data_IF_705921247639
#
_entry.id   IF_705921247639
#
_cell.length_a   1.000
_cell.length_b   1.000
_cell.length_c   1.000
_cell.angle_alpha   90.00
_cell.angle_beta   90.00
_cell.angle_gamma   90.00
#
_symmetry.space_group_name_H-M   'P 1'
#
loop_
_entity.id
_entity.type
_entity.pdbx_description
1 polymer ?
2 polymer ?
3 non-polymer ?
4 non-polymer ?
5 non-polymer ?
6 non-polymer ?
7 non-polymer ?
8 water ?
#
# COMPACT_ATOMS: atom_id res chain seq x y z
N UNK A 1 -12.13 -29.37 -0.51
CA UNK A 1 -11.17 -28.23 -0.30
C UNK A 1 -11.87 -27.01 0.37
N UNK A 2 -11.12 -26.31 1.22
CA UNK A 2 -11.63 -25.18 1.97
C UNK A 2 -10.61 -24.03 1.92
N UNK A 3 -11.15 -22.83 1.82
CA UNK A 3 -10.34 -21.64 1.56
C UNK A 3 -9.37 -21.29 2.70
N UNK A 4 -9.67 -21.73 3.92
CA UNK A 4 -8.85 -21.39 5.09
C UNK A 4 -7.56 -22.23 5.13
N UNK A 5 -7.57 -23.37 4.43
CA UNK A 5 -6.36 -24.19 4.29
C UNK A 5 -5.74 -24.04 2.90
N UNK A 6 -4.46 -23.65 2.88
CA UNK A 6 -3.67 -23.61 1.65
C UNK A 6 -4.35 -22.75 0.56
N UNK A 7 -5.16 -21.78 0.99
CA UNK A 7 -5.91 -20.88 0.10
C UNK A 7 -6.88 -21.61 -0.82
N UNK A 8 -7.31 -22.79 -0.39
CA UNK A 8 -8.22 -23.64 -1.19
C UNK A 8 -7.54 -24.18 -2.43
N UNK A 9 -6.21 -24.06 -2.48
CA UNK A 9 -5.45 -24.32 -3.69
C UNK A 9 -5.49 -23.19 -4.72
N UNK A 10 -6.25 -22.12 -4.43
CA UNK A 10 -6.36 -20.98 -5.34
C UNK A 10 -5.07 -20.18 -5.41
N UNK A 11 -4.76 -19.69 -6.61
CA UNK A 11 -3.64 -18.75 -6.78
C UNK A 11 -3.97 -17.39 -6.14
N UNK A 12 -5.22 -16.95 -6.30
CA UNK A 12 -5.67 -15.66 -5.79
C UNK A 12 -6.83 -15.84 -4.82
N UNK A 13 -8.03 -15.45 -5.20
CA UNK A 13 -9.13 -15.41 -4.25
C UNK A 13 -9.98 -16.69 -4.27
N UNK A 14 -10.62 -16.97 -3.14
CA UNK A 14 -11.30 -18.23 -2.86
C UNK A 14 -12.64 -17.99 -2.18
N UNK A 15 -13.69 -18.66 -2.67
CA UNK A 15 -15.01 -18.69 -2.04
C UNK A 15 -15.40 -20.13 -1.71
N UNK A 16 -15.83 -20.33 -0.47
CA UNK A 16 -16.42 -21.61 -0.05
C UNK A 16 -17.89 -21.59 -0.43
N UNK A 17 -18.38 -22.73 -0.91
CA UNK A 17 -19.79 -22.88 -1.31
C UNK A 17 -20.46 -24.05 -0.59
N UNK A 18 -21.78 -23.97 -0.47
CA UNK A 18 -22.54 -24.93 0.33
C UNK A 18 -22.32 -26.35 -0.16
N UNK A 19 -21.66 -27.14 0.70
CA UNK A 19 -21.28 -28.50 0.38
C UNK A 19 -19.77 -28.61 0.42
N UNK A 20 -19.22 -29.60 -0.28
CA UNK A 20 -17.77 -29.68 -0.45
C UNK A 20 -17.40 -28.91 -1.72
N UNK A 21 -17.92 -27.68 -1.86
CA UNK A 21 -17.70 -26.86 -3.06
C UNK A 21 -16.84 -25.62 -2.78
N UNK A 22 -15.90 -25.36 -3.70
CA UNK A 22 -14.98 -24.23 -3.63
C UNK A 22 -14.91 -23.60 -5.02
N UNK A 23 -14.87 -22.26 -5.08
CA UNK A 23 -14.63 -21.52 -6.33
C UNK A 23 -13.45 -20.58 -6.15
N UNK A 24 -12.49 -20.66 -7.05
CA UNK A 24 -11.38 -19.73 -7.10
C UNK A 24 -11.77 -18.55 -8.02
N UNK A 25 -11.25 -17.36 -7.74
CA UNK A 25 -11.46 -16.19 -8.59
C UNK A 25 -10.13 -15.42 -8.77
N UNK A 26 -10.09 -14.58 -9.80
CA UNK A 26 -8.97 -13.73 -10.08
C UNK A 26 -9.37 -12.26 -10.10
N UNK A 27 -8.40 -11.42 -9.80
CA UNK A 27 -8.53 -9.98 -9.77
C UNK A 27 -8.79 -9.51 -11.18
N UNK A 28 -9.43 -8.35 -11.28
CA UNK A 28 -9.55 -7.66 -12.56
C UNK A 28 -8.19 -7.62 -13.23
N UNK A 29 -8.19 -7.83 -14.55
CA UNK A 29 -6.97 -7.92 -15.36
C UNK A 29 -6.33 -9.31 -15.45
N UNK A 30 -7.02 -10.30 -14.86
CA UNK A 30 -6.64 -11.71 -14.88
C UNK A 30 -7.87 -12.57 -15.13
N UNK A 31 -7.67 -13.77 -15.69
CA UNK A 31 -8.74 -14.77 -15.82
C UNK A 31 -8.29 -16.13 -15.29
N UNK A 32 -9.26 -16.92 -14.83
CA UNK A 32 -9.03 -18.21 -14.23
C UNK A 32 -8.85 -19.23 -15.32
N UNK A 33 -7.83 -20.07 -15.19
CA UNK A 33 -7.58 -21.13 -16.16
C UNK A 33 -8.47 -22.34 -15.89
N UNK A 34 -8.45 -23.28 -16.83
CA UNK A 34 -9.35 -24.48 -16.74
C UNK A 34 -9.00 -25.40 -15.57
N UNK A 35 -7.81 -25.27 -14.99
CA UNK A 35 -7.48 -25.99 -13.74
C UNK A 35 -8.32 -25.52 -12.55
N UNK A 36 -9.02 -24.41 -12.71
CA UNK A 36 -9.88 -23.89 -11.68
C UNK A 36 -9.19 -23.18 -10.55
N UNK A 37 -7.86 -23.05 -10.65
CA UNK A 37 -7.06 -22.40 -9.58
C UNK A 37 -6.11 -21.30 -10.03
N UNK A 38 -5.57 -21.40 -11.22
CA UNK A 38 -4.53 -20.47 -11.67
C UNK A 38 -5.14 -19.25 -12.33
N UNK A 39 -4.43 -18.13 -12.23
CA UNK A 39 -4.83 -16.86 -12.82
C UNK A 39 -3.80 -16.45 -13.84
N UNK A 40 -4.26 -16.05 -15.02
CA UNK A 40 -3.38 -15.57 -16.06
C UNK A 40 -3.77 -14.13 -16.45
N UNK A 41 -2.79 -13.25 -16.69
CA UNK A 41 -3.07 -11.88 -17.11
C UNK A 41 -3.87 -11.75 -18.41
N UNK A 42 -4.84 -10.86 -18.40
CA UNK A 42 -5.60 -10.57 -19.61
C UNK A 42 -5.29 -9.17 -20.16
N UNK A 43 -4.37 -8.43 -19.52
CA UNK A 43 -3.97 -7.06 -19.94
C UNK A 43 -2.46 -6.91 -19.88
N UNK A 44 -1.93 -5.86 -20.50
CA UNK A 44 -0.49 -5.62 -20.51
C UNK A 44 0.07 -5.35 -19.11
N UNK A 45 -0.67 -4.60 -18.29
CA UNK A 45 -0.17 -4.15 -16.97
C UNK A 45 -1.11 -4.56 -15.82
N UNK A 46 -1.20 -5.88 -15.54
CA UNK A 46 -2.04 -6.34 -14.43
C UNK A 46 -1.41 -5.89 -13.11
N UNK A 47 -2.25 -5.72 -12.09
CA UNK A 47 -1.76 -5.27 -10.79
C UNK A 47 -0.82 -6.32 -10.20
N UNK A 48 0.14 -5.86 -9.41
CA UNK A 48 0.97 -6.73 -8.62
C UNK A 48 2.07 -7.47 -9.35
N UNK A 49 2.31 -7.07 -10.58
CA UNK A 49 3.42 -7.64 -11.36
C UNK A 49 4.34 -6.55 -11.88
N UNK A 50 5.63 -6.87 -11.97
CA UNK A 50 6.68 -5.89 -12.23
C UNK A 50 7.21 -6.13 -13.62
N UNK A 51 6.76 -5.34 -14.59
CA UNK A 51 7.10 -5.54 -15.99
C UNK A 51 8.58 -5.80 -16.29
N UNK A 52 9.51 -5.02 -15.74
CA UNK A 52 10.90 -5.25 -16.11
C UNK A 52 11.38 -6.63 -15.66
N UNK A 53 10.84 -7.16 -14.56
CA UNK A 53 11.19 -8.50 -14.09
C UNK A 53 10.43 -9.61 -14.86
N UNK A 54 9.18 -9.36 -15.20
CA UNK A 54 8.41 -10.31 -16.00
C UNK A 54 9.04 -10.49 -17.38
N UNK A 55 9.56 -9.39 -17.93
CA UNK A 55 10.27 -9.43 -19.21
C UNK A 55 11.67 -10.07 -19.04
N UNK A 56 12.34 -9.73 -17.94
CA UNK A 56 13.64 -10.30 -17.60
C UNK A 56 13.65 -11.83 -17.49
N UNK A 57 12.47 -12.46 -17.38
CA UNK A 57 12.39 -13.92 -17.42
C UNK A 57 11.41 -14.49 -18.47
N UNK A 58 10.97 -13.64 -19.40
CA UNK A 58 10.18 -14.10 -20.56
C UNK A 58 11.13 -14.59 -21.66
N UNK B 1 13.46 5.32 4.78
CA UNK B 1 13.81 3.95 5.09
C UNK B 1 15.24 3.84 5.64
N UNK B 2 15.36 3.17 6.79
CA UNK B 2 16.66 2.93 7.42
C UNK B 2 17.14 1.49 7.18
N UNK B 3 18.36 1.35 6.66
CA UNK B 3 18.95 0.02 6.51
C UNK B 3 18.50 -0.83 5.35
N UNK B 4 17.91 -0.21 4.32
CA UNK B 4 17.42 -0.93 3.15
C UNK B 4 18.39 -0.70 2.01
N UNK B 5 17.89 -0.73 0.77
CA UNK B 5 18.68 -0.47 -0.42
C UNK B 5 17.87 0.30 -1.43
N UNK B 6 18.51 0.79 -2.47
CA UNK B 6 17.81 1.43 -3.55
C UNK B 6 16.86 0.38 -4.19
N UNK B 7 15.60 0.75 -4.39
CA UNK B 7 14.72 -0.04 -5.22
C UNK B 7 15.13 0.20 -6.67
N UNK B 8 15.60 -0.84 -7.38
CA UNK B 8 15.99 -0.58 -8.76
C UNK B 8 14.83 0.02 -9.53
N UNK B 9 15.13 1.03 -10.36
CA UNK B 9 14.11 1.80 -11.09
C UNK B 9 13.15 0.87 -11.84
N UNK B 10 11.85 1.03 -11.56
CA UNK B 10 10.80 0.21 -12.17
C UNK B 10 10.41 -1.03 -11.38
N UNK B 11 11.15 -1.34 -10.30
CA UNK B 11 10.83 -2.48 -9.45
C UNK B 11 9.90 -2.17 -8.28
N UNK B 12 9.62 -0.89 -8.04
CA UNK B 12 8.59 -0.47 -7.07
C UNK B 12 7.53 0.40 -7.79
N UNK B 13 6.89 -0.13 -8.86
CA UNK B 13 6.15 0.69 -9.80
C UNK B 13 4.79 1.26 -9.32
N UNK B 14 4.33 0.76 -8.19
CA UNK B 14 3.15 1.26 -7.52
C UNK B 14 3.44 2.37 -6.54
N UNK B 15 4.71 2.70 -6.31
CA UNK B 15 5.08 3.71 -5.31
C UNK B 15 4.67 5.09 -5.76
N UNK B 16 4.03 5.82 -4.85
CA UNK B 16 3.62 7.22 -5.09
C UNK B 16 4.41 8.18 -4.20
N UNK B 17 4.74 9.34 -4.73
CA UNK B 17 5.27 10.45 -3.96
C UNK B 17 4.22 11.54 -3.93
N UNK B 18 3.89 11.97 -2.71
CA UNK B 18 2.96 13.06 -2.49
C UNK B 18 3.76 14.33 -2.17
N UNK B 19 3.38 15.41 -2.84
CA UNK B 19 4.03 16.72 -2.73
C UNK B 19 3.03 17.77 -2.30
N UNK B 20 3.48 18.78 -1.55
CA UNK B 20 2.64 19.96 -1.26
C UNK B 20 3.48 21.20 -1.50
N UNK B 21 2.99 22.04 -2.41
CA UNK B 21 3.78 23.16 -2.89
C UNK B 21 5.18 22.71 -3.32
N UNK B 22 5.29 21.54 -3.95
CA UNK B 22 6.58 21.05 -4.51
C UNK B 22 7.46 20.32 -3.50
N UNK B 23 7.08 20.40 -2.23
CA UNK B 23 7.85 19.81 -1.14
C UNK B 23 7.37 18.40 -0.83
N UNK B 24 8.31 17.53 -0.43
CA UNK B 24 8.00 16.17 -0.08
C UNK B 24 7.04 16.10 1.10
N UNK B 25 5.93 15.36 0.96
CA UNK B 25 4.97 15.21 2.05
C UNK B 25 4.95 13.80 2.59
N UNK B 26 4.69 12.85 1.73
CA UNK B 26 4.47 11.47 2.13
C UNK B 26 4.63 10.56 0.91
N UNK B 27 4.59 9.27 1.16
CA UNK B 27 4.41 8.28 0.11
C UNK B 27 2.96 7.85 0.01
N UNK B 28 2.70 6.98 -0.95
CA UNK B 28 1.38 6.38 -1.14
C UNK B 28 1.50 5.16 -2.06
N UNK B 29 0.40 4.42 -2.21
CA UNK B 29 0.36 3.23 -3.08
C UNK B 29 -0.73 3.39 -4.14
N UNK B 30 -0.36 3.24 -5.42
CA UNK B 30 -1.33 3.21 -6.50
C UNK B 30 -2.04 1.86 -6.51
N UNK B 31 -3.36 1.85 -6.58
CA UNK B 31 -4.13 0.59 -6.60
C UNK B 31 -4.99 0.42 -7.85
N UNK B 32 -5.22 1.51 -8.58
CA UNK B 32 -5.63 1.42 -9.96
C UNK B 32 -5.30 2.75 -10.62
N UNK B 33 -5.83 3.05 -11.79
CA UNK B 33 -5.38 4.25 -12.51
C UNK B 33 -5.78 5.61 -11.90
N UNK B 34 -6.81 5.67 -11.04
CA UNK B 34 -7.18 6.95 -10.42
C UNK B 34 -7.12 6.96 -8.88
N UNK B 35 -6.78 5.83 -8.28
CA UNK B 35 -6.82 5.70 -6.82
C UNK B 35 -5.48 5.34 -6.20
N UNK B 36 -5.18 6.06 -5.12
CA UNK B 36 -3.98 5.95 -4.34
C UNK B 36 -4.36 5.78 -2.88
N UNK B 37 -3.73 4.83 -2.19
CA UNK B 37 -3.92 4.72 -0.73
C UNK B 37 -2.70 5.32 0.00
N UNK B 38 -2.97 6.13 1.03
CA UNK B 38 -1.91 6.72 1.87
C UNK B 38 -2.33 6.67 3.35
N UNK B 39 -1.69 7.50 4.19
CA UNK B 39 -1.97 7.54 5.62
C UNK B 39 -2.74 8.80 5.93
N UNK B 40 -3.79 8.69 6.72
CA UNK B 40 -4.57 9.86 7.14
C UNK B 40 -3.70 10.96 7.78
N UNK B 41 -2.71 10.59 8.60
CA UNK B 41 -1.93 11.58 9.34
C UNK B 41 -1.11 12.49 8.41
N UNK B 42 -0.88 12.05 7.17
CA UNK B 42 -0.15 12.87 6.19
C UNK B 42 -0.83 14.21 5.93
N UNK B 43 -2.13 14.30 6.22
CA UNK B 43 -2.93 15.47 5.87
C UNK B 43 -3.36 16.29 7.09
N UNK B 44 -2.80 15.99 8.26
CA UNK B 44 -3.19 16.71 9.49
C UNK B 44 -2.96 18.23 9.41
N UNK B 45 -1.96 18.68 8.64
CA UNK B 45 -1.60 20.10 8.62
C UNK B 45 -1.70 20.72 7.25
N UNK B 46 -2.54 20.17 6.38
CA UNK B 46 -2.69 20.77 5.07
C UNK B 46 -3.50 22.04 5.22
N UNK B 47 -3.01 23.10 4.61
CA UNK B 47 -3.72 24.37 4.65
C UNK B 47 -4.45 24.58 3.33
N UNK B 48 -3.73 24.62 2.21
CA UNK B 48 -4.38 24.65 0.88
C UNK B 48 -4.39 23.25 0.22
N UNK B 49 -5.57 22.65 0.26
CA UNK B 49 -5.80 21.32 -0.26
C UNK B 49 -5.60 21.23 -1.78
N UNK B 50 -5.59 22.37 -2.45
CA UNK B 50 -5.53 22.40 -3.91
C UNK B 50 -4.11 22.42 -4.48
N UNK B 51 -3.11 22.34 -3.59
CA UNK B 51 -1.69 22.22 -3.97
C UNK B 51 -1.07 20.84 -3.70
N UNK B 52 -1.90 19.81 -3.53
CA UNK B 52 -1.42 18.44 -3.34
C UNK B 52 -1.26 17.79 -4.68
N UNK B 53 -0.06 17.27 -4.95
CA UNK B 53 0.27 16.58 -6.18
C UNK B 53 0.69 15.13 -5.88
N UNK B 54 0.26 14.18 -6.72
CA UNK B 54 0.74 12.81 -6.70
C UNK B 54 1.64 12.57 -7.89
N UNK B 55 2.82 11.99 -7.62
CA UNK B 55 3.75 11.62 -8.66
C UNK B 55 3.96 10.10 -8.68
N UNK B 56 3.78 9.54 -9.88
CA UNK B 56 3.99 8.14 -10.24
C UNK B 56 5.19 8.04 -11.17
N UNK B 57 5.81 6.87 -11.20
CA UNK B 57 6.98 6.65 -12.03
C UNK B 57 8.25 7.35 -11.53
N UNK B 58 8.22 7.79 -10.29
CA UNK B 58 9.33 8.55 -9.74
C UNK B 58 10.35 7.56 -9.21
N UNK B 59 11.61 7.97 -9.23
CA UNK B 59 12.69 7.15 -8.75
C UNK B 59 13.78 8.02 -8.12
N UNK B 60 14.47 8.81 -8.94
CA UNK B 60 15.54 9.71 -8.50
C UNK B 60 15.03 11.16 -8.52
N UNK B 61 14.96 11.78 -7.33
CA UNK B 61 14.38 13.12 -7.19
C UNK B 61 15.24 14.27 -7.71
N UNK B 62 16.49 13.99 -8.04
CA UNK B 62 17.39 15.02 -8.56
C UNK B 62 17.31 15.15 -10.07
N UNK B 63 16.63 14.24 -10.76
CA UNK B 63 16.54 14.33 -12.22
C UNK B 63 15.15 14.03 -12.78
N UNK B 64 14.89 14.54 -13.97
CA UNK B 64 13.72 14.17 -14.71
C UNK B 64 14.17 13.23 -15.85
N UNK B 65 13.55 12.05 -15.94
CA UNK B 65 13.86 11.10 -17.03
C UNK B 65 12.69 10.80 -17.96
N UNK B 66 11.53 11.37 -17.68
CA UNK B 66 10.40 11.22 -18.57
C UNK B 66 9.43 10.11 -18.24
N UNK B 67 9.74 9.28 -17.25
CA UNK B 67 8.80 8.22 -16.83
C UNK B 67 7.85 8.69 -15.73
N UNK B 68 8.13 9.87 -15.19
CA UNK B 68 7.33 10.47 -14.13
C UNK B 68 5.99 10.95 -14.67
N UNK B 69 4.93 10.79 -13.89
CA UNK B 69 3.61 11.31 -14.20
C UNK B 69 3.04 11.96 -12.94
N UNK B 70 2.74 13.25 -13.04
CA UNK B 70 2.17 14.02 -11.94
C UNK B 70 0.67 14.24 -12.13
N UNK B 71 -0.06 14.25 -11.04
CA UNK B 71 -1.48 14.45 -11.05
C UNK B 71 -1.90 15.23 -9.82
N UNK B 72 -2.90 16.07 -10.02
CA UNK B 72 -3.55 16.74 -8.92
C UNK B 72 -4.45 15.75 -8.16
N UNK B 73 -4.50 15.92 -6.85
CA UNK B 73 -5.31 15.08 -6.00
C UNK B 73 -6.64 15.79 -5.88
N UNK B 74 -7.72 15.15 -6.35
CA UNK B 74 -9.04 15.78 -6.39
C UNK B 74 -9.82 15.57 -5.07
N UNK B 75 -9.55 14.45 -4.40
CA UNK B 75 -10.25 14.06 -3.18
C UNK B 75 -9.27 13.37 -2.23
N UNK B 76 -9.31 13.72 -0.94
CA UNK B 76 -8.71 12.93 0.13
C UNK B 76 -9.82 12.40 1.04
N UNK B 77 -10.03 11.09 1.05
CA UNK B 77 -11.07 10.45 1.84
C UNK B 77 -10.50 9.75 3.07
N UNK B 78 -10.98 10.15 4.23
CA UNK B 78 -10.49 9.68 5.50
C UNK B 78 -11.66 9.07 6.32
N UNK B 79 -11.44 7.95 7.02
CA UNK B 79 -12.56 7.39 7.78
C UNK B 79 -12.99 8.26 8.97
N UNK B 80 -14.28 8.17 9.31
CA UNK B 80 -14.88 8.97 10.37
C UNK B 80 -14.21 8.74 11.72
N UNK B 81 -13.63 7.56 11.89
CA UNK B 81 -13.05 7.16 13.15
C UNK B 81 -11.62 7.67 13.38
N UNK B 82 -10.99 8.27 12.36
CA UNK B 82 -9.65 8.83 12.50
C UNK B 82 -9.70 10.15 13.22
N UNK B 83 -8.81 10.36 14.20
CA UNK B 83 -8.78 11.65 14.88
C UNK B 83 -7.40 12.27 14.63
N UNK B 84 -7.34 13.48 14.05
CA UNK B 84 -6.05 14.15 13.85
C UNK B 84 -5.17 14.19 15.09
N UNK B 85 -3.88 13.94 14.88
CA UNK B 85 -2.91 13.90 15.94
C UNK B 85 -2.75 12.57 16.64
N UNK B 86 -3.60 11.60 16.29
CA UNK B 86 -3.59 10.28 16.89
C UNK B 86 -3.17 9.22 15.85
N UNK B 87 -3.08 7.95 16.27
CA UNK B 87 -2.49 6.87 15.44
C UNK B 87 -3.48 5.89 14.81
N UNK B 88 -4.64 5.68 15.42
CA UNK B 88 -5.56 4.64 14.99
C UNK B 88 -6.29 5.05 13.69
N UNK B 89 -6.67 4.07 12.88
CA UNK B 89 -7.36 4.32 11.58
C UNK B 89 -6.54 5.21 10.62
N UNK B 90 -5.24 4.94 10.50
CA UNK B 90 -4.34 5.83 9.75
C UNK B 90 -4.36 5.49 8.24
N UNK B 91 -5.45 5.87 7.58
CA UNK B 91 -5.63 5.50 6.17
C UNK B 91 -6.37 6.63 5.45
N UNK B 92 -6.01 6.86 4.19
CA UNK B 92 -6.63 7.87 3.35
C UNK B 92 -6.74 7.28 1.97
N UNK B 93 -7.85 7.55 1.29
CA UNK B 93 -8.04 7.16 -0.12
C UNK B 93 -8.11 8.45 -0.94
N UNK B 94 -7.22 8.51 -1.92
CA UNK B 94 -6.99 9.68 -2.73
C UNK B 94 -7.46 9.39 -4.14
N UNK B 95 -8.32 10.25 -4.65
CA UNK B 95 -8.77 10.24 -6.05
C UNK B 95 -7.89 11.21 -6.84
N UNK B 96 -7.29 10.75 -7.94
CA UNK B 96 -6.49 11.63 -8.80
C UNK B 96 -7.45 12.35 -9.75
N UNK B 97 -7.07 13.54 -10.23
CA UNK B 97 -7.95 14.36 -11.07
C UNK B 97 -8.11 13.75 -12.47
N UNK B 98 -7.10 12.99 -12.86
CA UNK B 98 -7.05 12.33 -14.16
C UNK B 98 -6.28 11.02 -14.01
N UNK B 99 -6.70 9.96 -14.73
CA UNK B 99 -5.95 8.70 -14.58
C UNK B 99 -4.50 8.84 -14.97
N UNK B 100 -3.61 8.12 -14.28
CA UNK B 100 -2.26 7.90 -14.78
C UNK B 100 -2.32 6.84 -15.88
N UNK B 101 -1.28 6.82 -16.73
CA UNK B 101 -1.13 5.86 -17.84
C UNK B 101 -0.22 4.75 -17.34
N UNK B 102 -0.71 3.52 -17.39
CA UNK B 102 0.09 2.41 -16.97
C UNK B 102 1.20 2.17 -18.00
N UNK B 103 2.40 1.89 -17.48
CA UNK B 103 3.62 1.74 -18.26
C UNK B 103 4.50 0.78 -17.48
N UNK B 104 5.68 0.46 -18.03
CA UNK B 104 6.63 -0.36 -17.31
C UNK B 104 7.00 0.24 -15.94
N UNK B 105 6.86 1.56 -15.79
CA UNK B 105 7.29 2.26 -14.58
C UNK B 105 6.17 2.70 -13.65
N UNK B 106 4.94 2.47 -14.09
CA UNK B 106 3.74 2.85 -13.37
C UNK B 106 2.72 1.67 -13.47
N UNK B 107 2.51 0.99 -12.35
CA UNK B 107 1.68 -0.20 -12.26
C UNK B 107 1.03 -0.25 -10.88
N UNK B 108 -0.28 -0.57 -10.81
CA UNK B 108 -0.91 -0.61 -9.48
C UNK B 108 -0.56 -1.84 -8.67
N UNK B 109 -0.60 -1.73 -7.36
CA UNK B 109 -0.48 -2.87 -6.49
C UNK B 109 -1.88 -3.45 -6.30
N UNK B 110 -2.02 -4.78 -6.24
CA UNK B 110 -3.35 -5.35 -6.05
C UNK B 110 -3.90 -5.09 -4.62
N UNK B 111 -5.10 -4.52 -4.56
CA UNK B 111 -5.86 -4.48 -3.29
C UNK B 111 -6.58 -5.82 -3.14
N UNK B 112 -6.16 -6.62 -2.15
CA UNK B 112 -6.68 -7.98 -2.06
C UNK B 112 -8.07 -8.03 -1.46
N UNK B 113 -8.78 -9.12 -1.69
CA UNK B 113 -9.98 -9.43 -0.92
C UNK B 113 -9.65 -9.57 0.56
N UNK B 114 -10.60 -9.25 1.44
CA UNK B 114 -10.37 -9.32 2.88
C UNK B 114 -10.00 -10.71 3.36
N UNK B 115 -10.80 -11.72 3.00
CA UNK B 115 -10.56 -13.10 3.46
C UNK B 115 -9.19 -13.58 3.05
N UNK B 116 -8.87 -13.41 1.78
CA UNK B 116 -7.56 -13.75 1.28
C UNK B 116 -6.46 -13.03 2.09
N UNK B 117 -6.65 -11.75 2.36
CA UNK B 117 -5.65 -10.99 3.10
C UNK B 117 -5.51 -11.51 4.52
N UNK B 118 -6.63 -11.78 5.17
CA UNK B 118 -6.66 -12.26 6.56
C UNK B 118 -6.20 -13.71 6.74
N UNK B 119 -6.64 -14.58 5.83
CA UNK B 119 -6.37 -16.00 5.92
C UNK B 119 -5.06 -16.41 5.31
N UNK B 120 -4.53 -15.63 4.39
CA UNK B 120 -3.33 -16.06 3.64
C UNK B 120 -2.16 -15.07 3.74
N UNK B 121 -2.41 -13.84 3.29
CA UNK B 121 -1.33 -12.84 3.19
C UNK B 121 -0.80 -12.49 4.60
N UNK B 122 -1.69 -12.49 5.59
CA UNK B 122 -1.31 -12.13 6.96
C UNK B 122 -0.26 -13.08 7.54
N UNK B 123 -0.07 -14.25 6.93
CA UNK B 123 0.89 -15.28 7.37
C UNK B 123 2.15 -15.35 6.51
N UNK B 124 2.23 -14.55 5.48
CA UNK B 124 3.48 -14.39 4.74
C UNK B 124 4.40 -13.57 5.63
N UNK B 125 5.56 -14.12 5.98
CA UNK B 125 6.39 -13.53 7.01
C UNK B 125 6.95 -12.17 6.61
N UNK B 126 7.64 -12.13 5.47
CA UNK B 126 8.28 -10.90 5.01
C UNK B 126 7.51 -10.18 3.93
N UNK B 127 7.60 -8.84 3.96
CA UNK B 127 6.99 -7.93 3.02
C UNK B 127 7.91 -6.72 2.82
N UNK B 128 7.67 -5.95 1.76
CA UNK B 128 8.55 -4.86 1.36
C UNK B 128 7.88 -3.55 1.69
N UNK B 129 8.67 -2.65 2.30
CA UNK B 129 8.26 -1.30 2.60
C UNK B 129 9.23 -0.34 1.90
N UNK B 130 8.69 0.76 1.42
CA UNK B 130 9.46 1.61 0.55
C UNK B 130 9.12 3.08 0.69
N UNK B 131 10.10 3.91 0.36
CA UNK B 131 9.92 5.35 0.36
C UNK B 131 11.20 6.17 0.20
N UNK B 132 10.99 7.49 0.15
CA UNK B 132 12.06 8.47 0.05
C UNK B 132 12.28 9.15 1.39
N UNK B 133 11.81 8.54 2.47
CA UNK B 133 12.04 9.11 3.81
C UNK B 133 13.47 9.08 4.32
N UNK B 134 13.63 9.49 5.57
CA UNK B 134 14.93 9.58 6.22
C UNK B 134 15.67 8.26 6.17
N UNK B 135 16.96 8.35 5.84
CA UNK B 135 17.86 7.20 5.79
C UNK B 135 18.38 6.82 7.18
N UNK B 136 18.25 7.74 8.13
CA UNK B 136 18.68 7.61 9.52
C UNK B 136 17.72 8.40 10.34
N UNK B 137 17.56 7.99 11.60
CA UNK B 137 16.86 8.80 12.57
C UNK B 137 17.62 10.14 12.73
N UNK B 138 16.89 11.25 12.62
CA UNK B 138 17.45 12.62 12.63
C UNK B 138 18.39 12.93 11.44
N UNK B 139 18.21 12.22 10.33
CA UNK B 139 19.07 12.37 9.16
C UNK B 139 18.32 12.85 7.93
N UNK B 140 19.06 13.04 6.84
CA UNK B 140 18.49 13.46 5.56
C UNK B 140 17.62 12.38 4.88
N UNK B 141 16.66 12.83 4.08
CA UNK B 141 15.81 11.96 3.32
C UNK B 141 16.56 11.48 2.07
N UNK B 142 16.08 10.40 1.46
CA UNK B 142 16.66 9.82 0.27
C UNK B 142 16.32 10.56 -1.02
N UNK B 143 17.32 10.66 -1.91
CA UNK B 143 17.11 11.13 -3.27
C UNK B 143 16.67 10.03 -4.25
N UNK B 144 17.09 8.80 -3.98
CA UNK B 144 16.60 7.64 -4.73
C UNK B 144 15.65 6.81 -3.88
N UNK B 145 14.62 6.24 -4.50
CA UNK B 145 13.67 5.40 -3.76
C UNK B 145 14.31 4.19 -3.09
N UNK B 146 14.09 4.03 -1.79
CA UNK B 146 14.60 2.89 -1.06
C UNK B 146 13.50 1.87 -0.74
N UNK B 147 13.93 0.63 -0.53
CA UNK B 147 13.05 -0.47 -0.18
C UNK B 147 13.73 -1.33 0.88
N UNK B 148 12.93 -1.94 1.74
CA UNK B 148 13.38 -2.75 2.86
C UNK B 148 12.43 -3.96 3.05
N UNK B 149 12.99 -5.15 3.31
CA UNK B 149 12.20 -6.34 3.61
C UNK B 149 12.05 -6.46 5.12
N UNK B 150 10.84 -6.58 5.59
CA UNK B 150 10.59 -6.63 7.03
C UNK B 150 9.64 -7.75 7.38
N UNK B 151 9.88 -8.45 8.51
CA UNK B 151 9.00 -9.49 9.01
C UNK B 151 7.89 -8.95 9.87
N UNK B 152 6.74 -9.60 9.77
CA UNK B 152 5.53 -9.20 10.46
C UNK B 152 5.44 -9.98 11.75
N UNK B 153 4.94 -9.34 12.79
CA UNK B 153 4.73 -9.98 14.08
C UNK B 153 3.24 -10.05 14.39
N UNK B 154 2.81 -11.14 15.00
CA UNK B 154 1.46 -11.17 15.62
C UNK B 154 1.48 -10.14 16.75
N UNK B 155 0.36 -9.51 17.00
CA UNK B 155 0.37 -8.35 17.89
C UNK B 155 0.76 -8.73 19.33
N UNK B 156 0.33 -9.91 19.81
CA UNK B 156 0.73 -10.41 21.13
C UNK B 156 2.28 -10.43 21.27
N UNK B 157 2.94 -10.95 20.23
CA UNK B 157 4.40 -11.02 20.21
C UNK B 157 5.05 -9.66 20.04
N UNK B 158 4.41 -8.73 19.32
CA UNK B 158 4.94 -7.38 19.23
C UNK B 158 5.00 -6.70 20.60
N UNK B 159 3.91 -6.84 21.34
CA UNK B 159 3.77 -6.24 22.67
C UNK B 159 4.75 -6.86 23.68
N UNK B 160 4.90 -8.19 23.58
CA UNK B 160 5.85 -8.93 24.41
C UNK B 160 7.31 -8.54 24.08
N UNK B 161 7.65 -8.46 22.79
CA UNK B 161 9.03 -8.14 22.40
C UNK B 161 9.40 -6.65 22.48
N UNK B 162 8.43 -5.77 22.67
CA UNK B 162 8.72 -4.32 22.69
C UNK B 162 9.02 -3.81 24.10
N UNK B 163 9.92 -2.83 24.19
CA UNK B 163 10.48 -2.38 25.46
C UNK B 163 11.42 -1.21 25.26
N UNK B 168 2.60 6.16 25.26
CA UNK B 168 2.80 5.27 24.12
C UNK B 168 1.49 4.65 23.60
N UNK B 169 1.20 4.77 22.29
CA UNK B 169 -0.10 4.28 21.86
C UNK B 169 -0.20 2.76 21.89
N UNK B 170 -1.43 2.26 22.03
CA UNK B 170 -1.73 0.84 21.86
C UNK B 170 -1.51 0.40 20.41
N UNK B 171 -1.37 -0.90 20.21
CA UNK B 171 -1.44 -1.50 18.91
C UNK B 171 -2.86 -2.05 18.80
N UNK B 172 -3.70 -1.35 18.05
CA UNK B 172 -5.11 -1.74 17.92
C UNK B 172 -5.26 -2.84 16.87
N UNK B 173 -6.49 -3.33 16.70
CA UNK B 173 -6.76 -4.34 15.66
C UNK B 173 -6.64 -3.75 14.23
N UNK B 174 -6.54 -2.42 14.16
CA UNK B 174 -6.37 -1.71 12.88
C UNK B 174 -4.90 -1.44 12.55
N UNK B 175 -4.00 -2.17 13.24
CA UNK B 175 -2.57 -1.99 13.07
C UNK B 175 -1.89 -3.34 13.07
N UNK B 176 -0.64 -3.34 12.60
CA UNK B 176 0.28 -4.44 12.89
C UNK B 176 1.72 -3.92 12.89
N UNK B 177 2.57 -4.67 13.62
CA UNK B 177 3.99 -4.39 13.71
C UNK B 177 4.78 -5.15 12.69
N UNK B 178 5.85 -4.53 12.22
CA UNK B 178 6.76 -5.23 11.35
C UNK B 178 8.17 -4.60 11.39
N UNK B 179 9.18 -5.44 11.21
CA UNK B 179 10.56 -4.99 11.21
C UNK B 179 11.43 -5.69 12.24
N UNK B 180 12.26 -4.90 12.91
CA UNK B 180 13.35 -5.35 13.76
C UNK B 180 13.45 -4.46 15.00
N UNK B 181 13.79 -5.08 16.13
CA UNK B 181 13.95 -4.37 17.41
C UNK B 181 15.40 -4.08 17.79
N UNK B 182 16.34 -4.30 16.87
CA UNK B 182 17.77 -4.05 17.12
C UNK B 182 18.32 -2.74 16.57
N UNK B 183 17.44 -1.86 16.07
CA UNK B 183 17.87 -0.54 15.60
C UNK B 183 18.58 -0.50 14.26
N UNK B 184 18.50 -1.56 13.47
CA UNK B 184 19.20 -1.61 12.19
C UNK B 184 18.36 -1.23 10.96
N UNK B 185 17.05 -1.43 11.05
CA UNK B 185 16.19 -1.52 9.87
C UNK B 185 14.76 -1.09 10.20
N UNK B 186 14.26 -0.06 9.52
CA UNK B 186 12.93 0.48 9.81
C UNK B 186 12.46 1.40 8.70
N UNK B 187 11.17 1.70 8.70
CA UNK B 187 10.67 2.84 7.94
C UNK B 187 10.71 4.04 8.90
N UNK B 188 10.70 5.23 8.33
CA UNK B 188 11.03 6.44 9.06
C UNK B 188 10.19 7.60 8.56
N UNK B 189 10.41 8.78 9.16
CA UNK B 189 9.67 9.96 8.75
C UNK B 189 9.90 10.20 7.29
N UNK B 190 8.83 10.59 6.60
CA UNK B 190 8.86 10.78 5.17
C UNK B 190 8.41 9.57 4.37
N UNK B 191 8.50 8.39 4.96
CA UNK B 191 8.02 7.15 4.32
C UNK B 191 6.53 6.92 4.58
N UNK B 192 5.98 7.65 5.56
CA UNK B 192 4.58 7.59 5.94
C UNK B 192 3.70 7.58 4.73
N UNK B 193 2.68 6.71 4.76
CA UNK B 193 1.71 6.59 3.69
C UNK B 193 2.12 5.58 2.61
N UNK B 194 3.38 5.16 2.60
CA UNK B 194 3.84 4.29 1.56
C UNK B 194 3.41 2.86 1.79
N UNK B 195 3.68 1.99 0.80
CA UNK B 195 3.24 0.60 0.79
C UNK B 195 4.02 -0.36 1.65
N UNK B 196 3.29 -1.25 2.28
CA UNK B 196 3.83 -2.51 2.78
C UNK B 196 3.17 -3.54 1.86
N UNK B 197 3.98 -4.14 0.99
CA UNK B 197 3.56 -4.96 -0.12
C UNK B 197 4.01 -6.42 0.09
N UNK B 198 3.07 -7.35 -0.09
CA UNK B 198 3.25 -8.77 0.24
C UNK B 198 3.12 -9.66 -1.02
N UNK B 199 4.10 -10.51 -1.24
CA UNK B 199 4.12 -11.37 -2.40
C UNK B 199 3.44 -12.71 -2.08
N UNK B 200 2.59 -13.17 -2.99
CA UNK B 200 1.98 -14.49 -2.88
C UNK B 200 1.78 -15.08 -4.25
N UNK B 201 2.46 -16.21 -4.48
CA UNK B 201 2.35 -16.97 -5.71
C UNK B 201 2.42 -16.09 -6.95
N UNK B 202 3.48 -15.27 -7.01
CA UNK B 202 3.81 -14.52 -8.23
C UNK B 202 3.14 -13.18 -8.38
N UNK B 203 2.38 -12.74 -7.37
CA UNK B 203 1.72 -11.43 -7.45
C UNK B 203 1.86 -10.70 -6.14
N UNK B 204 1.94 -9.35 -6.23
CA UNK B 204 2.05 -8.53 -5.03
C UNK B 204 0.76 -7.80 -4.64
N UNK B 205 0.56 -7.70 -3.33
CA UNK B 205 -0.64 -7.17 -2.72
C UNK B 205 -0.37 -6.12 -1.63
N UNK B 206 -1.28 -5.15 -1.50
CA UNK B 206 -1.21 -4.16 -0.42
C UNK B 206 -1.74 -4.72 0.88
N UNK B 207 -0.83 -4.89 1.86
CA UNK B 207 -1.20 -5.35 3.20
C UNK B 207 -1.02 -4.30 4.30
N UNK B 208 -0.20 -3.28 4.08
CA UNK B 208 -0.02 -2.26 5.10
C UNK B 208 0.31 -0.89 4.56
N UNK B 209 0.19 0.10 5.45
CA UNK B 209 0.53 1.47 5.17
C UNK B 209 1.52 1.96 6.23
N UNK B 210 2.65 2.53 5.80
CA UNK B 210 3.64 3.10 6.72
C UNK B 210 2.94 4.14 7.60
N UNK B 211 2.96 3.93 8.90
CA UNK B 211 2.10 4.70 9.78
C UNK B 211 2.82 5.40 10.93
N UNK B 212 3.43 4.64 11.83
CA UNK B 212 4.12 5.25 12.98
C UNK B 212 5.14 4.32 13.66
N UNK B 213 5.85 4.90 14.62
CA UNK B 213 6.72 4.15 15.52
C UNK B 213 7.27 5.09 16.57
N UNK B 214 7.98 4.52 17.55
CA UNK B 214 8.78 5.31 18.49
C UNK B 214 10.09 5.70 17.80
N UNK B 215 10.16 6.92 17.27
CA UNK B 215 11.33 7.36 16.51
C UNK B 215 11.51 6.42 15.33
N UNK B 216 12.73 6.31 14.81
CA UNK B 216 13.05 5.42 13.68
C UNK B 216 14.19 4.48 13.97
N UNK B 217 14.00 3.18 13.80
CA UNK B 217 15.01 2.20 14.16
C UNK B 217 15.43 2.39 15.63
N UNK B 218 14.44 2.56 16.50
CA UNK B 218 14.71 2.70 17.94
C UNK B 218 14.84 1.31 18.51
N UNK B 219 15.94 1.04 19.20
CA UNK B 219 16.16 -0.30 19.79
C UNK B 219 15.02 -0.64 20.74
N UNK B 220 14.58 -1.90 20.70
CA UNK B 220 13.45 -2.33 21.51
C UNK B 220 12.09 -2.00 20.93
N UNK B 221 12.04 -1.38 19.75
CA UNK B 221 10.76 -1.05 19.12
C UNK B 221 10.65 -1.53 17.67
N UNK B 222 9.41 -1.75 17.23
CA UNK B 222 9.12 -2.15 15.85
C UNK B 222 8.34 -1.07 15.12
N UNK B 223 8.42 -1.10 13.79
CA UNK B 223 7.57 -0.24 12.97
C UNK B 223 6.12 -0.64 13.07
N UNK B 224 5.22 0.32 12.96
CA UNK B 224 3.79 0.09 13.01
C UNK B 224 3.11 0.47 11.68
N UNK B 225 2.19 -0.37 11.24
CA UNK B 225 1.58 -0.30 9.91
C UNK B 225 0.08 -0.41 10.07
N UNK B 226 -0.66 0.38 9.29
CA UNK B 226 -2.12 0.26 9.25
C UNK B 226 -2.45 -1.05 8.57
N UNK B 227 -3.33 -1.81 9.22
CA UNK B 227 -3.76 -3.11 8.74
C UNK B 227 -4.86 -2.96 7.68
N UNK B 228 -4.42 -2.89 6.43
CA UNK B 228 -5.33 -2.60 5.30
C UNK B 228 -6.51 -3.56 5.14
N UNK B 229 -6.36 -4.79 5.57
CA UNK B 229 -7.44 -5.81 5.49
C UNK B 229 -8.72 -5.35 6.18
N UNK B 230 -8.59 -4.53 7.22
CA UNK B 230 -9.75 -4.04 7.92
C UNK B 230 -10.58 -3.06 7.09
N UNK B 231 -9.98 -2.54 6.00
CA UNK B 231 -10.55 -1.40 5.23
C UNK B 231 -10.96 -1.74 3.82
N UNK B 232 -10.82 -3.00 3.43
CA UNK B 232 -11.03 -3.40 2.04
C UNK B 232 -12.44 -3.01 1.53
N UNK B 233 -13.47 -3.42 2.28
CA UNK B 233 -14.85 -3.13 1.91
C UNK B 233 -15.15 -1.63 1.92
N UNK B 234 -14.60 -0.93 2.91
CA UNK B 234 -14.70 0.55 3.00
C UNK B 234 -14.10 1.24 1.75
N UNK B 235 -12.93 0.75 1.33
CA UNK B 235 -12.26 1.28 0.13
C UNK B 235 -13.05 0.96 -1.12
N UNK B 236 -13.51 -0.29 -1.24
CA UNK B 236 -14.17 -0.72 -2.46
C UNK B 236 -15.46 0.04 -2.67
N UNK B 237 -16.15 0.34 -1.59
CA UNK B 237 -17.37 1.10 -1.68
C UNK B 237 -17.12 2.54 -2.11
N UNK B 238 -16.08 3.16 -1.56
CA UNK B 238 -15.76 4.53 -1.98
C UNK B 238 -15.30 4.63 -3.42
N UNK B 239 -14.56 3.64 -3.90
CA UNK B 239 -14.15 3.65 -5.32
C UNK B 239 -15.31 3.54 -6.32
N UNK B 240 -16.46 3.04 -5.90
CA UNK B 240 -17.66 3.00 -6.74
C UNK B 240 -18.53 4.26 -6.59
N UNK B 241 -18.15 5.18 -5.71
CA UNK B 241 -18.94 6.38 -5.46
C UNK B 241 -18.57 7.55 -6.36
N UNK B 242 -19.53 8.43 -6.62
CA UNK B 242 -19.28 9.64 -7.39
C UNK B 242 -18.52 10.65 -6.55
N UNK B 243 -17.61 11.41 -7.17
CA UNK B 243 -16.93 12.52 -6.51
C UNK B 243 -17.87 13.54 -5.89
N UNK B 244 -17.38 14.22 -4.85
CA UNK B 244 -18.10 15.28 -4.16
C UNK B 244 -17.25 16.56 -4.16
N UNK B 245 -17.92 17.72 -4.12
CA UNK B 245 -17.15 18.96 -4.04
C UNK B 245 -16.35 19.01 -2.75
N UNK B 246 -15.23 19.72 -2.77
CA UNK B 246 -14.37 19.84 -1.60
C UNK B 246 -13.41 18.67 -1.47
N UNK B 247 -12.11 18.96 -1.34
CA UNK B 247 -11.07 17.95 -1.41
C UNK B 247 -11.20 16.95 -0.30
N UNK B 248 -11.23 17.41 0.94
CA UNK B 248 -11.31 16.51 2.10
C UNK B 248 -12.73 16.00 2.26
N UNK B 249 -12.87 14.68 2.37
CA UNK B 249 -14.16 14.04 2.65
C UNK B 249 -13.97 13.07 3.80
N UNK B 250 -14.78 13.21 4.83
CA UNK B 250 -14.85 12.23 5.89
C UNK B 250 -15.99 11.27 5.60
N UNK B 251 -15.70 9.97 5.60
CA UNK B 251 -16.67 8.94 5.21
C UNK B 251 -16.85 7.98 6.36
N UNK B 252 -18.10 7.59 6.66
CA UNK B 252 -18.34 6.73 7.80
C UNK B 252 -17.53 5.44 7.72
N UNK B 253 -16.98 5.04 8.85
CA UNK B 253 -16.36 3.74 9.00
C UNK B 253 -16.94 3.08 10.27
N UNK B 254 -17.32 1.78 10.19
CA UNK B 254 -17.22 0.83 9.09
C UNK B 254 -18.04 1.24 7.86
X LIG C 1 -1.48 -7.10 -24.31
X LIG C 1 -1.85 -8.17 -23.53
X LIG C 1 -3.06 -8.74 -23.19
X LIG C 1 -3.12 -9.83 -22.35
X LIG C 1 -1.98 -10.39 -21.82
X LIG C 1 -0.77 -9.83 -22.14
X LIG C 1 -0.69 -8.73 -22.98
X LIG C 1 0.37 -7.99 -23.47
X LIG C 1 -0.16 -7.01 -24.28
X LIG C 1 0.61 -6.08 -24.95
X LIG D 1 -5.18 -12.82 -23.01
X LIG D 1 -4.08 -13.00 -23.84
X LIG D 1 -3.06 -13.97 -23.86
X LIG D 1 -2.07 -13.92 -24.86
X LIG D 1 -2.11 -12.88 -25.82
X LIG D 1 -3.13 -11.92 -25.79
X LIG D 1 -4.11 -12.00 -24.82
X LIG D 1 -5.25 -11.22 -24.54
X LIG D 1 -5.86 -11.77 -23.45
X LIG D 1 -7.01 -11.28 -22.90
X LIG E 1 7.70 -11.09 -8.36
X LIG E 1 8.73 -10.16 -8.03
X LIG E 1 7.45 -10.90 -9.84
X LIG E 1 8.60 -10.23 -10.34
X LIG E 1 6.18 -10.09 -10.10
X LIG E 1 6.34 -9.43 -11.35
X LIG F 1 -12.88 -15.22 -12.26
X LIG F 1 -12.30 -14.37 -11.33
X LIG F 1 -12.11 -15.12 -13.55
X LIG F 1 -12.27 -13.83 -14.11
X LIG F 1 -12.64 -16.18 -14.48
X LIG F 1 -11.80 -16.26 -15.62
X LIG G 1 13.06 11.60 -11.38
X LIG H 1 -22.53 7.66 -4.87
X LIG I 1 -11.69 22.62 -0.80
X LIG J 1 -2.50 -10.65 14.97
X LIG J 1 -2.49 -10.86 13.54
X LIG J 1 -3.88 -10.46 15.41
X LIG J 1 -1.93 -11.85 15.59
X LIG J 1 -1.73 -9.48 15.33
X LIG K 1 5.73 11.65 8.25
X LIG K 1 5.93 12.44 7.03
X LIG K 1 4.30 11.64 8.58
X LIG K 1 6.43 12.26 9.42
X LIG K 1 6.32 10.32 8.00
X LIG L 1 8.82 5.25 12.47
X LIG L 1 8.21 6.32 11.92
X LIG L 1 8.31 7.68 12.13
X LIG L 1 7.52 8.54 11.38
X LIG L 1 6.62 8.05 10.44
X LIG L 1 6.52 6.70 10.21
X LIG L 1 7.31 5.83 10.96
X LIG L 1 7.43 4.46 10.98
X LIG L 1 8.37 4.16 11.91
X LIG L 1 8.78 2.89 12.21
X LIG M 1 -8.52 17.92 9.16
X LIG M 1 -9.21 16.81 9.53
X LIG M 1 -10.42 16.65 10.22
X LIG M 1 -10.86 15.36 10.47
X LIG M 1 -10.10 14.29 10.01
X LIG M 1 -8.90 14.44 9.34
X LIG M 1 -8.45 15.71 9.08
X LIG M 1 -7.32 16.21 8.44
X LIG M 1 -7.43 17.57 8.53
X LIG M 1 -6.55 18.48 8.01
#
# INVERSE_FOLDING_TARGET
LICVNENGGCEQYCSDHTGTKRSCRCHEGYSLLADGVSCTPTVEYPCGKIPILEKRNASKPQGR
IVGGKVCPKGECPWQVLLLVNGAQLCGGTLINTIWVVSAAHCFDKIKNWRNLIAVLGEHDLSEHDGDEQSRRVAQVIIPSTYVPGTTNHDIALLRLHQPVVLTDHVVPLCLPERTFSERTLAFVRFSLVSGWGQLLDRGATALELMVLNVPRLMTQDCLQQSRKVGDSPNITEYMFCAGYSDGSKDSCKGDSGGPHATHYRGTWYLTGIVSWGQGCATVGHFGVYTRVSQYIEWLQKLMRSEPRPGVLLRAPFP
AX7 NAF CAI CAD CAB CAC CAE CAJ NAG CAH NAA
AX7 NAF CAI CAD CAB CAC CAE CAJ NAG CAH NAA
GOL C1 O1 C2 O2 C3 O3
GOL C1 O1 C2 O2 C3 O3
CA CA
CL CL
CL CL
SO4 S O1 O2 O3 O4
SO4 S O1 O2 O3 O4
AX7 NAF CAI CAD CAB CAC CAE CAJ NAG CAH NAA
AX7 NAF CAI CAD CAB CAC CAE CAJ NAG CAH NAA
#
